data_IF_018914442777
#
_entry.id   IF_018914442777
#
_cell.length_a   1.000
_cell.length_b   1.000
_cell.length_c   1.000
_cell.angle_alpha   90.00
_cell.angle_beta   90.00
_cell.angle_gamma   90.00
#
_symmetry.space_group_name_H-M   'P 1'
#
loop_
_entity.id
_entity.type
_entity.pdbx_description
1 polymer ?
#
# COMPACT_ATOMS: atom_id res chain seq x y z
N UNK A 1 7.10 10.95 -17.05
CA UNK A 1 5.58 11.28 -16.76
C UNK A 1 4.38 9.97 -16.41
N UNK A 2 4.25 9.11 -15.75
CA UNK A 2 3.34 8.25 -15.60
C UNK A 2 1.89 8.99 -15.26
N UNK A 3 1.13 8.55 -16.30
CA UNK A 3 -0.09 9.48 -15.93
C UNK A 3 -1.03 8.21 -14.84
N UNK A 4 -2.04 9.11 -14.09
CA UNK A 4 -2.49 8.89 -13.34
C UNK A 4 -3.66 8.43 -14.12
N UNK A 5 -3.95 7.00 -14.43
CA UNK A 5 -5.26 6.73 -14.92
C UNK A 5 -6.36 7.17 -14.43
N UNK A 6 -7.23 7.58 -14.83
CA UNK A 6 -8.56 7.94 -14.56
C UNK A 6 -9.41 6.73 -14.18
N UNK A 7 -9.96 6.50 -12.52
CA UNK A 7 -10.72 5.38 -11.95
C UNK A 7 -11.74 5.50 -12.88
N UNK A 8 -12.18 4.03 -13.46
CA UNK A 8 -13.74 3.81 -13.97
C UNK A 8 -14.62 3.95 -12.83
N UNK A 9 -15.76 5.24 -13.23
CA UNK A 9 -16.73 5.05 -12.44
C UNK A 9 -17.07 3.65 -12.34
N UNK A 10 -17.77 3.37 -10.32
CA UNK A 10 -18.90 2.03 -10.28
C UNK A 10 -18.19 0.75 -10.29
N UNK A 11 -16.92 0.88 -10.30
CA UNK A 11 -16.06 -0.18 -10.00
C UNK A 11 -15.91 -0.54 -8.49
N UNK A 12 -15.89 -2.27 -7.92
CA UNK A 12 -15.48 -2.19 -6.72
C UNK A 12 -13.84 -2.25 -6.36
N UNK A 13 -13.07 -1.62 -6.04
CA UNK A 13 -11.54 -2.12 -5.82
C UNK A 13 -11.09 -2.45 -4.50
N UNK A 14 -9.90 -3.03 -4.54
CA UNK A 14 -8.98 -2.80 -3.08
C UNK A 14 -7.48 -2.02 -3.49
N UNK A 15 -7.14 -1.94 -2.20
CA UNK A 15 -5.81 -1.13 -2.13
C UNK A 15 -4.88 -1.91 -2.24
N UNK A 16 -4.69 -2.16 -3.09
CA UNK A 16 -2.64 -3.10 -3.23
C UNK A 16 -1.76 -2.08 -2.65
N UNK A 17 -0.77 -2.44 -1.61
CA UNK A 17 0.03 -1.91 -1.31
C UNK A 17 1.13 -2.42 -1.16
N UNK A 18 2.60 -1.86 -2.11
CA UNK A 18 3.28 -2.69 -2.26
C UNK A 18 4.86 -2.15 -1.64
N UNK A 19 5.79 -3.29 -1.12
CA UNK A 19 6.63 -2.95 -0.55
C UNK A 19 7.95 -3.36 -1.33
N UNK A 20 9.27 -2.36 -1.03
CA UNK A 20 10.58 -3.04 -1.89
C UNK A 20 11.15 -4.02 -0.61
N UNK A 21 11.80 -5.16 -0.95
CA UNK A 21 12.73 -5.56 0.48
C UNK A 21 13.87 -4.88 0.03
N UNK A 22 14.16 -4.08 1.83
CA UNK A 22 16.00 -3.76 1.70
C UNK A 22 16.80 -4.84 1.65
N UNK A 23 17.46 -4.46 1.18
CA UNK A 23 19.38 -5.26 1.59
C UNK A 23 19.59 -5.28 2.71
N UNK A 24 19.07 -6.70 3.18
CA UNK A 24 19.08 -6.72 4.77
C UNK A 24 20.11 -7.81 5.31
N UNK A 25 21.02 -7.50 6.51
CA UNK A 25 21.57 -8.64 6.92
C UNK A 25 20.78 -9.89 6.92
N UNK A 26 20.99 -11.27 6.64
CA UNK A 26 20.22 -12.39 7.41
C UNK A 26 19.35 -12.05 8.67
N UNK A 27 19.76 -11.47 9.66
CA UNK A 27 18.54 -11.02 11.01
C UNK A 27 17.76 -10.37 10.57
N UNK A 28 17.59 -9.06 10.01
CA UNK A 28 17.12 -7.83 9.71
C UNK A 28 15.93 -9.38 8.70
N UNK A 29 16.48 -9.62 7.99
CA UNK A 29 15.49 -10.46 6.74
C UNK A 29 14.44 -11.26 7.32
N UNK A 30 15.05 -11.84 8.75
CA UNK A 30 14.56 -12.74 9.55
C UNK A 30 13.30 -12.13 10.25
N UNK A 31 13.77 -10.87 10.73
CA UNK A 31 12.69 -10.04 11.58
C UNK A 31 11.61 -9.17 10.70
N UNK A 32 12.02 -8.65 9.53
CA UNK A 32 11.14 -8.77 8.45
C UNK A 32 9.88 -9.44 7.77
N UNK A 33 11.07 -10.69 7.68
CA UNK A 33 10.22 -11.96 6.90
C UNK A 33 8.93 -12.09 8.03
N UNK A 34 9.14 -12.04 9.48
CA UNK A 34 8.25 -12.46 10.60
C UNK A 34 7.52 -11.21 10.98
N UNK A 35 7.20 -10.06 10.70
CA UNK A 35 6.33 -8.97 10.75
C UNK A 35 5.57 -9.08 9.96
N UNK A 36 5.69 -9.30 8.72
CA UNK A 36 5.14 -9.08 7.15
C UNK A 36 4.47 -10.48 6.00
N UNK A 37 5.11 -11.24 6.76
CA UNK A 37 4.62 -12.78 6.36
C UNK A 37 2.67 -12.68 6.57
N UNK A 38 2.44 -12.25 7.77
CA UNK A 38 0.88 -12.19 8.63
C UNK A 38 0.02 -11.98 7.51
N UNK A 39 0.53 -10.72 7.30
CA UNK A 39 -0.54 -9.80 6.50
C UNK A 39 -0.04 -9.50 4.78
N UNK A 40 0.89 -10.09 4.69
CA UNK A 40 1.87 -9.68 2.83
C UNK A 40 2.31 -10.66 2.35
N UNK A 41 2.20 -11.21 1.19
CA UNK A 41 2.61 -11.93 0.16
C UNK A 41 4.26 -11.53 -0.32
N UNK A 42 4.99 -12.51 -0.01
CA UNK A 42 6.22 -11.90 -0.78
C UNK A 42 6.75 -12.34 -2.39
N UNK A 43 6.97 -12.05 -3.13
CA UNK A 43 7.08 -12.42 -4.53
C UNK A 43 8.55 -12.07 -4.26
N UNK A 44 9.03 -13.64 -4.89
CA UNK A 44 10.96 -13.59 -4.75
C UNK A 44 11.59 -13.00 -6.14
N UNK A 45 10.49 -12.98 -7.41
CA UNK A 45 10.70 -12.40 -8.74
C UNK A 45 11.03 -10.83 -8.50
N UNK A 46 10.26 -9.96 -7.76
CA UNK A 46 10.24 -8.71 -7.61
C UNK A 46 10.31 -8.29 -6.41
N UNK A 47 11.28 -9.13 -5.43
CA UNK A 47 11.57 -8.97 -4.20
C UNK A 47 10.91 -7.77 -3.31
N UNK A 48 9.42 -7.92 -3.68
CA UNK A 48 8.26 -7.29 -3.18
C UNK A 48 7.53 -7.98 -2.10
N UNK A 49 6.69 -7.45 -0.82
CA UNK A 49 5.90 -7.14 0.08
C UNK A 49 4.47 -6.63 -0.94
N UNK A 50 3.12 -8.05 -0.79
CA UNK A 50 2.36 -7.13 -1.50
C UNK A 50 1.21 -7.30 -0.35
N UNK A 51 0.21 -6.57 0.02
CA UNK A 51 -0.91 -6.47 1.00
C UNK A 51 -2.62 -6.10 0.00
N UNK A 52 -3.26 -6.31 0.19
CA UNK A 52 -5.02 -6.64 0.09
C UNK A 52 -5.58 -5.47 0.71
N UNK A 53 -5.92 -4.71 0.68
CA UNK A 53 -7.12 -4.10 1.78
C UNK A 53 -8.45 -3.96 0.75
N UNK A 54 -9.65 -3.77 1.85
CA UNK A 54 -10.77 -4.29 1.02
C UNK A 54 -11.72 -2.86 1.70
N UNK A 55 -11.25 -2.42 2.93
CA UNK A 55 -11.56 -1.21 3.35
C UNK A 55 -10.81 -0.55 4.60
N UNK A 56 -10.81 0.98 4.69
CA UNK A 56 -9.95 1.29 5.87
C UNK A 56 -10.93 1.21 7.26
N UNK A 57 -11.05 -0.65 7.93
CA UNK A 57 -11.21 -0.88 8.73
C UNK A 57 -10.02 -0.77 9.93
N UNK A 58 -10.33 -1.17 11.26
CA UNK A 58 -9.43 -0.96 12.43
C UNK A 58 -8.25 -2.23 11.85
N UNK A 59 -8.82 -3.20 10.79
CA UNK A 59 -7.77 -4.04 10.14
C UNK A 59 -7.07 -3.78 9.18
N UNK A 60 -7.21 -3.38 8.62
CA UNK A 60 -6.99 -2.29 7.05
C UNK A 60 -5.74 -1.13 7.73
N UNK A 61 -6.18 -0.86 8.74
CA UNK A 61 -5.67 0.36 9.43
C UNK A 61 -4.25 -0.09 10.40
N UNK A 62 -4.44 -1.13 11.09
CA UNK A 62 -3.42 -1.57 11.54
C UNK A 62 -2.40 -2.70 10.28
N UNK A 63 -2.87 -3.50 9.13
CA UNK A 63 -2.17 -3.41 7.86
C UNK A 63 -1.65 -2.33 7.42
N UNK A 64 -1.97 -1.21 7.15
CA UNK A 64 -1.01 -0.28 6.55
C UNK A 64 -0.07 0.32 7.60
N UNK A 65 -0.24 0.46 8.74
CA UNK A 65 0.44 1.18 10.10
C UNK A 65 2.07 -0.17 10.10
N UNK A 66 1.39 -1.19 10.12
CA UNK A 66 2.59 -2.14 10.15
C UNK A 66 3.49 -1.99 9.14
N UNK A 67 3.08 -2.22 7.92
CA UNK A 67 3.74 -1.89 6.49
C UNK A 67 4.32 -0.59 6.69
N UNK A 68 4.04 0.41 7.09
CA UNK A 68 4.59 1.80 7.12
C UNK A 68 5.81 1.97 7.68
N UNK A 69 5.80 1.13 9.28
CA UNK A 69 6.62 0.98 10.32
C UNK A 69 7.42 0.03 9.93
N UNK A 70 7.43 -0.90 9.32
CA UNK A 70 8.77 -1.82 8.72
C UNK A 70 8.86 -0.82 7.55
N UNK A 71 8.51 -0.18 6.87
CA UNK A 71 9.17 0.48 5.94
C UNK A 71 10.37 1.67 6.14
N UNK A 72 9.69 2.47 7.25
CA UNK A 72 10.78 3.66 8.03
C UNK A 72 11.41 2.87 8.47
N UNK A 73 11.73 1.68 9.24
CA UNK A 73 12.76 1.14 9.69
C UNK A 73 13.77 0.88 8.95
N UNK A 74 13.37 -0.12 7.85
CA UNK A 74 14.08 -1.06 6.84
C UNK A 74 14.66 -0.13 5.72
N UNK A 75 13.88 1.41 5.84
CA UNK A 75 14.43 2.41 4.74
C UNK A 75 13.59 1.66 3.23
N UNK A 76 12.34 1.23 3.16
CA UNK A 76 12.10 1.02 2.30
C UNK A 76 10.95 1.39 1.85
N UNK A 77 10.78 1.82 -0.14
CA UNK A 77 9.51 2.37 -0.42
C UNK A 77 7.99 1.58 -0.46
N UNK A 78 7.01 2.19 0.04
CA UNK A 78 5.58 1.83 0.38
C UNK A 78 5.00 2.98 -0.99
N UNK A 79 4.36 2.04 -1.77
CA UNK A 79 3.29 2.40 -3.01
C UNK A 79 2.23 1.12 -2.72
N UNK A 80 1.44 2.63 -2.68
CA UNK A 80 -0.08 2.32 -2.96
C UNK A 80 -1.03 2.73 -4.49
N UNK A 81 -1.72 1.40 -4.68
CA UNK A 81 -2.38 1.54 -5.77
C UNK A 81 -3.41 0.95 -5.89
N UNK A 82 -5.10 1.47 -6.21
CA UNK A 82 -5.87 1.17 -5.97
C UNK A 82 -5.79 0.00 -7.64
N UNK A 83 -6.66 -1.21 -7.26
CA UNK A 83 -6.62 -2.10 -8.30
C UNK A 83 -8.19 -2.79 -7.96
N UNK A 84 -8.44 -2.84 -9.54
CA UNK A 84 -9.68 -4.01 -9.45
C UNK A 84 -9.79 -5.46 -8.63
N UNK A 85 -11.28 -5.49 -8.05
CA UNK A 85 -11.53 -6.67 -7.40
C UNK A 85 -10.55 -8.07 -8.07
N UNK A 86 -9.92 -8.67 -7.28
CA UNK A 86 -9.31 -9.98 -7.98
C UNK A 86 -10.49 -10.99 -8.20
N UNK A 87 -10.60 -11.82 -9.40
CA UNK A 87 -11.81 -13.27 -9.23
C UNK A 87 -11.57 -13.96 -7.78
N UNK A 88 -10.97 -14.15 -7.19
CA UNK A 88 -10.57 -14.74 -5.93
C UNK A 88 -10.50 -14.24 -4.53
N UNK A 89 -10.59 -12.75 -4.85
CA UNK A 89 -11.20 -11.81 -3.29
C UNK A 89 -12.61 -12.22 -2.41
N UNK A 90 -12.34 -13.06 -1.50
CA UNK A 90 -13.30 -12.49 -0.48
C UNK A 90 -13.74 -11.93 0.45
N UNK A 91 -12.99 -10.58 0.79
CA UNK A 91 -13.08 -10.00 1.67
C UNK A 91 -13.78 -8.46 1.33
N UNK A 92 -13.86 -8.00 2.43
CA UNK A 92 -14.53 -6.00 1.75
C UNK A 92 -13.83 -5.37 0.78
N UNK A 93 -14.58 -4.69 0.08
CA UNK A 93 -13.97 -4.11 -1.31
C UNK A 93 -14.63 -2.06 -0.62
N UNK A 94 -13.75 -1.24 -1.49
CA UNK A 94 -14.05 -0.12 -1.87
C UNK A 94 -14.99 0.27 -2.46
N UNK A 95 -16.24 0.98 -1.56
CA UNK A 95 -17.84 1.06 -2.49
C UNK A 95 -17.32 2.36 -3.03
N UNK A 96 -16.80 2.92 -2.60
CA UNK A 96 -16.75 4.88 -3.02
C UNK A 96 -15.25 5.22 -3.46
N UNK A 97 -15.36 5.82 -4.61
CA UNK A 97 -14.12 6.16 -5.33
C UNK A 97 -13.62 7.31 -4.02
N UNK A 98 -14.28 8.30 -3.63
CA UNK A 98 -13.76 9.55 -2.96
C UNK A 98 -12.95 8.90 -1.55
N UNK A 99 -13.40 7.45 -0.97
CA UNK A 99 -12.40 6.87 -0.09
C UNK A 99 -11.03 7.03 -0.54
N UNK A 100 -10.93 6.18 -1.21
CA UNK A 100 -9.31 5.83 -2.57
C UNK A 100 -8.99 6.80 -2.83
N UNK A 101 -9.79 8.26 -3.15
CA UNK A 101 -9.14 9.27 -4.08
C UNK A 101 -8.53 10.30 -2.60
N UNK A 102 -9.17 9.58 -1.30
CA UNK A 102 -8.46 10.96 -0.19
C UNK A 102 -7.57 10.22 0.38
N UNK A 103 -7.06 8.87 0.32
CA UNK A 103 -6.01 8.39 1.06
C UNK A 103 -4.71 8.51 -0.35
N UNK A 104 -5.03 8.39 -1.57
CA UNK A 104 -4.31 8.58 -2.36
C UNK A 104 -3.62 10.14 -2.85
N UNK A 105 -4.36 11.24 -2.49
CA UNK A 105 -3.56 12.51 -2.27
C UNK A 105 -3.30 13.05 -0.81
N UNK A 106 -3.48 11.73 0.67
CA UNK A 106 -2.73 11.79 1.42
C UNK A 106 -1.13 11.49 1.52
N UNK A 107 -1.23 10.11 0.09
CA UNK A 107 0.20 10.02 0.31
C UNK A 107 0.92 10.70 -0.71
N UNK A 108 0.28 11.44 -1.36
CA UNK A 108 1.17 12.48 -2.32
C UNK A 108 1.44 13.53 -1.39
N UNK A 109 0.37 13.81 -0.47
CA UNK A 109 0.85 14.94 -0.29
C UNK A 109 2.13 14.46 1.19
N UNK A 110 2.23 13.50 1.91
CA UNK A 110 3.08 13.01 2.63
C UNK A 110 4.90 13.31 1.70
N UNK A 111 4.42 12.99 0.39
CA UNK A 111 5.71 12.29 -0.22
C UNK A 111 6.55 13.88 -0.93
N UNK A 112 5.42 15.51 -0.49
CA UNK A 112 6.06 16.47 -1.03
C UNK A 112 6.68 17.16 0.18
N UNK A 113 8.24 17.57 -0.99
CA UNK A 113 8.78 18.57 0.07
C UNK A 113 8.40 19.82 0.55
N UNK A 114 8.64 19.84 2.07
CA UNK A 114 8.30 20.68 2.74
C UNK A 114 8.63 22.33 1.99
N UNK A 115 7.35 23.10 1.63
CA UNK A 115 7.65 23.72 1.01
C UNK A 115 6.94 23.90 -0.29
N UNK A 116 6.23 23.46 -0.90
CA UNK A 116 5.06 23.53 -2.12
C UNK A 116 3.79 23.68 -1.10
N UNK A 117 2.68 24.28 -1.59
CA UNK A 117 1.44 24.81 -1.29
C UNK A 117 0.26 24.00 -2.12
N UNK A 118 -0.85 23.59 -1.52
CA UNK A 118 -1.59 22.64 -2.30
C UNK A 118 -2.12 23.25 -3.36
N UNK A 119 -2.10 22.70 -4.54
CA UNK A 119 -2.75 23.03 -5.43
C UNK A 119 -4.35 22.79 -5.05
N UNK A 120 -5.01 24.03 -5.08
CA UNK A 120 -6.20 23.99 -4.97
C UNK A 120 -7.05 23.34 -6.51
#
# INVERSE_FOLDING_TARGET
MTASQPLPEGASWILQITITSAPATKTQWNEQLNKLRPIAGYDEATQTWSAHIGALDLAGLGTLQALFDTARTYGTEVRLAPVPVPKSWRGTVFTSDSEIAALLRAQADESRPLGHLPLA
#
